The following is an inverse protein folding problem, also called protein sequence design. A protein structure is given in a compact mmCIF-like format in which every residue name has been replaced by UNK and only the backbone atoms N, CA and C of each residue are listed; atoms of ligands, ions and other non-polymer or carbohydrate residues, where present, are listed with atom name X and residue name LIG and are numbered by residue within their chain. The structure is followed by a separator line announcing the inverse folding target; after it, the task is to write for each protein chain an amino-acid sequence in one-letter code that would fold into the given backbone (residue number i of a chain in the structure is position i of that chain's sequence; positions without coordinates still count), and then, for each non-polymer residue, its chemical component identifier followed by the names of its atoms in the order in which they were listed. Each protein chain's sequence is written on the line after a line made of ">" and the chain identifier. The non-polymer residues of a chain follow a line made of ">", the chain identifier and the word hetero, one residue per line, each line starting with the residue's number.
data_IF_112638144644
#
_entry.id   IF_112638144644
#
_cell.length_a   1.000
_cell.length_b   1.000
_cell.length_c   1.000
_cell.angle_alpha   90.00
_cell.angle_beta   90.00
_cell.angle_gamma   90.00
#
_symmetry.space_group_name_H-M   'P 1'
#
loop_
_entity.id
_entity.type
_entity.pdbx_description
1 polymer ?
#
# COMPACT_ATOMS: atom_id res chain seq x y z
N UNK A 1 25.24 -3.02 2.33
CA UNK A 1 24.70 -2.31 1.07
C UNK A 1 25.51 -2.78 0.31
N UNK A 2 25.55 -3.49 -0.83
CA UNK A 2 26.37 -3.86 -1.79
C UNK A 2 26.28 -3.09 -3.14
N UNK A 3 27.64 -3.15 -3.61
CA UNK A 3 27.76 -2.49 -5.13
C UNK A 3 27.53 -0.93 -5.53
N UNK A 4 28.81 -0.32 -5.61
CA UNK A 4 28.82 1.39 -6.10
C UNK A 4 28.92 0.99 -7.81
N UNK A 5 27.94 1.18 -8.28
CA UNK A 5 27.39 1.19 -9.82
C UNK A 5 26.24 0.61 -10.81
N UNK A 6 25.35 0.22 -9.72
CA UNK A 6 24.38 -0.41 -9.67
C UNK A 6 23.33 0.61 -9.33
N UNK A 7 22.30 1.06 -10.88
CA UNK A 7 20.74 1.43 -10.32
C UNK A 7 19.94 0.59 -9.59
N UNK A 8 20.43 -0.77 -9.79
CA UNK A 8 19.51 -1.86 -9.03
C UNK A 8 20.07 -1.52 -7.23
N UNK A 9 19.21 -1.26 -6.21
CA UNK A 9 19.30 -1.21 -4.68
C UNK A 9 18.50 -2.47 -4.11
N UNK A 10 19.43 -3.15 -3.30
CA UNK A 10 18.68 -3.71 -2.20
C UNK A 10 18.74 -3.51 -0.71
N UNK A 11 17.86 -3.14 0.16
CA UNK A 11 17.33 -3.10 1.45
C UNK A 11 16.77 -4.36 2.18
N UNK A 12 17.49 -4.98 3.07
CA UNK A 12 16.90 -5.65 3.79
C UNK A 12 16.98 -5.06 5.39
N UNK A 13 15.27 -5.19 5.94
CA UNK A 13 14.75 -4.55 6.91
C UNK A 13 14.70 -4.90 7.73
N UNK A 14 15.18 -6.10 7.86
CA UNK A 14 15.86 -7.02 9.23
C UNK A 14 14.81 -7.44 9.77
N UNK A 15 13.55 -7.60 9.26
CA UNK A 15 12.21 -8.17 10.25
C UNK A 15 11.84 -6.98 11.43
N UNK A 16 12.17 -5.59 11.26
CA UNK A 16 12.10 -4.68 11.56
C UNK A 16 11.11 -3.65 11.49
N UNK A 17 10.51 -2.64 11.45
CA UNK A 17 9.64 -1.37 10.77
C UNK A 17 10.28 -1.47 9.30
N UNK A 18 8.86 -1.54 8.68
CA UNK A 18 9.23 -1.01 7.02
C UNK A 18 9.82 0.67 6.88
N UNK A 19 9.18 1.34 7.68
CA UNK A 19 9.60 2.99 7.11
C UNK A 19 10.74 3.47 7.63
N UNK A 20 11.63 2.93 8.46
CA UNK A 20 13.55 3.22 8.15
C UNK A 20 14.02 2.32 6.83
N UNK A 21 13.66 1.26 6.31
CA UNK A 21 13.91 0.56 5.77
C UNK A 21 13.44 1.45 3.94
N UNK A 22 12.36 1.90 4.25
CA UNK A 22 12.10 2.78 2.86
C UNK A 22 12.43 4.27 2.86
N UNK A 23 12.70 4.71 4.45
CA UNK A 23 13.16 6.10 4.16
C UNK A 23 14.70 5.82 3.44
N UNK A 24 15.82 5.25 3.73
CA UNK A 24 16.96 4.61 2.97
C UNK A 24 16.90 4.12 1.92
N UNK A 25 15.86 3.52 1.61
CA UNK A 25 15.82 3.34 0.00
C UNK A 25 15.54 4.65 -0.55
N UNK A 26 14.64 5.03 -0.46
CA UNK A 26 14.20 6.58 -1.33
C UNK A 26 15.07 7.17 -1.64
N UNK A 27 16.17 7.64 -0.44
CA UNK A 27 17.07 8.91 -0.07
C UNK A 27 18.06 7.79 -1.21
N UNK A 28 18.66 7.08 -1.17
CA UNK A 28 19.59 6.07 -1.71
C UNK A 28 19.42 6.22 -3.92
N UNK A 29 18.01 5.80 -3.81
CA UNK A 29 17.55 6.18 -5.09
C UNK A 29 17.48 7.08 -5.29
N UNK A 30 17.41 8.04 -5.16
CA UNK A 30 17.36 9.53 -5.15
C UNK A 30 19.02 10.30 -5.25
N UNK A 31 19.89 9.76 -5.00
CA UNK A 31 20.83 9.79 -4.83
C UNK A 31 21.66 9.77 -6.68
N UNK A 32 21.31 7.89 -6.40
CA UNK A 32 21.63 7.06 -7.29
C UNK A 32 20.72 7.68 -9.06
N UNK A 33 19.58 7.81 -9.03
CA UNK A 33 18.80 8.56 -10.03
C UNK A 33 19.33 9.90 -10.70
N UNK A 34 20.00 10.56 -9.63
CA UNK A 34 20.58 12.21 -10.06
C UNK A 34 21.82 11.65 -11.03
N UNK A 35 22.88 11.06 -10.61
CA UNK A 35 24.21 10.46 -11.04
C UNK A 35 24.09 9.70 -11.96
N UNK A 36 23.07 9.04 -12.49
CA UNK A 36 22.66 7.73 -13.75
C UNK A 36 21.19 7.87 -14.43
N UNK A 37 20.52 8.63 -14.27
CA UNK A 37 19.11 8.68 -14.94
C UNK A 37 18.00 8.30 -14.45
N UNK A 38 18.07 7.03 -14.05
CA UNK A 38 17.38 6.12 -13.53
C UNK A 38 18.15 5.16 -12.48
N UNK A 39 17.04 5.08 -11.32
CA UNK A 39 17.16 4.29 -10.23
C UNK A 39 16.23 3.04 -9.34
N UNK A 40 16.46 1.69 -9.04
CA UNK A 40 15.17 1.52 -8.75
C UNK A 40 15.80 0.62 -7.35
N UNK A 41 15.06 0.53 -6.23
CA UNK A 41 15.71 0.12 -5.19
C UNK A 41 14.31 -1.12 -4.85
N UNK A 42 14.64 -2.19 -4.08
CA UNK A 42 13.83 -3.15 -3.49
C UNK A 42 13.95 -3.43 -2.01
N UNK A 43 12.91 -3.11 -1.38
CA UNK A 43 12.86 -3.31 0.15
C UNK A 43 12.34 -4.61 0.55
N UNK A 44 13.02 -5.66 1.42
CA UNK A 44 12.66 -6.97 1.65
C UNK A 44 13.07 -7.31 3.47
N UNK A 45 11.94 -8.02 3.59
CA UNK A 45 11.95 -8.52 5.31
C UNK A 45 11.77 -7.22 5.81
N UNK A 46 11.21 -6.81 5.41
CA UNK A 46 10.29 -5.66 6.61
C UNK A 46 8.88 -6.00 7.19
N UNK A 47 8.59 -5.17 7.64
CA UNK A 47 6.98 -4.86 8.65
C UNK A 47 6.30 -4.05 8.15
N UNK A 48 5.25 -3.02 8.29
CA UNK A 48 4.50 -2.31 8.02
C UNK A 48 5.56 -0.74 7.24
N UNK A 49 4.73 -0.56 6.50
CA UNK A 49 5.37 0.09 5.87
C UNK A 49 5.44 2.11 5.94
N UNK A 50 4.18 1.83 6.81
CA UNK A 50 3.52 3.20 6.75
C UNK A 50 2.67 3.79 5.39
N UNK A 51 3.01 5.42 4.58
CA UNK A 51 2.27 5.96 4.03
C UNK A 51 3.33 6.31 3.05
N UNK A 52 3.26 4.86 1.92
CA UNK A 52 4.11 4.88 0.59
C UNK A 52 4.58 6.28 -0.06
N UNK A 53 3.46 6.86 0.08
CA UNK A 53 2.98 7.97 -0.81
C UNK A 53 4.09 8.86 -0.19
N UNK A 54 4.50 8.83 0.89
CA UNK A 54 5.78 9.95 1.56
C UNK A 54 7.05 9.63 1.10
N UNK A 55 7.35 8.13 0.75
CA UNK A 55 8.64 7.98 0.12
C UNK A 55 8.74 8.61 -1.56
N UNK A 56 7.57 8.37 -1.98
CA UNK A 56 7.32 9.09 -3.53
C UNK A 56 7.54 10.66 -3.55
N UNK A 57 7.22 11.28 -2.57
CA UNK A 57 6.89 12.98 -2.64
C UNK A 57 8.37 12.99 -2.34
N UNK A 58 9.06 12.34 -1.25
CA UNK A 58 10.38 12.65 -1.34
C UNK A 58 11.27 12.46 -2.07
N UNK A 59 11.58 11.52 -2.82
CA UNK A 59 11.85 11.23 -4.34
C UNK A 59 11.57 12.95 -5.53
N UNK A 60 9.94 12.45 -5.49
CA UNK A 60 9.55 14.16 -6.15
C UNK A 60 10.03 15.40 -6.11
N UNK A 61 9.86 15.61 -4.62
CA UNK A 61 11.29 17.06 -4.28
C UNK A 61 12.53 16.96 -4.90
N UNK A 62 12.90 15.90 -4.82
CA UNK A 62 14.48 16.08 -5.45
C UNK A 62 14.40 16.24 -7.05
N UNK A 63 13.26 16.25 -8.09
CA UNK A 63 13.34 16.82 -8.95
C UNK A 63 12.87 15.11 -9.79
N UNK A 64 12.78 14.16 -9.68
CA UNK A 64 12.79 12.63 -9.80
C UNK A 64 11.45 12.13 -10.21
N UNK A 65 10.65 11.58 -11.04
CA UNK A 65 9.09 10.67 -11.21
C UNK A 65 9.88 9.33 -10.07
N UNK A 66 8.75 8.97 -9.67
CA UNK A 66 8.65 8.51 -8.36
C UNK A 66 7.65 7.09 -8.92
N UNK A 67 7.85 6.20 -9.41
CA UNK A 67 6.95 4.90 -8.77
C UNK A 67 7.28 3.92 -7.43
N UNK A 68 6.07 3.52 -6.79
CA UNK A 68 6.58 3.00 -5.73
C UNK A 68 5.10 1.55 -5.39
N UNK A 69 5.29 0.34 -5.32
CA UNK A 69 4.28 -0.50 -5.28
C UNK A 69 4.96 -1.46 -3.98
N UNK A 70 4.24 -1.92 -3.12
CA UNK A 70 3.85 -2.19 -2.21
C UNK A 70 3.16 -4.04 -2.15
N UNK A 71 3.99 -5.22 -1.68
CA UNK A 71 3.54 -6.09 -1.52
C UNK A 71 3.82 -6.83 0.32
N UNK A 72 2.48 -6.94 0.71
CA UNK A 72 2.31 -7.54 1.54
C UNK A 72 2.53 -8.94 1.52
N UNK A 73 3.93 -9.53 2.54
CA UNK A 73 3.98 -11.33 2.55
C UNK A 73 3.36 -11.87 3.73
N UNK A 74 2.69 -12.51 2.64
CA UNK A 74 1.67 -14.09 3.50
C UNK A 74 2.41 -14.97 4.44
N UNK A 75 3.72 -14.48 4.75
CA UNK A 75 4.18 -15.10 5.82
C UNK A 75 4.63 -14.69 7.39
N UNK A 76 3.69 -13.31 7.67
CA UNK A 76 3.50 -12.77 8.61
C UNK A 76 1.85 -12.17 9.28
N UNK A 77 1.33 -12.61 8.13
CA UNK A 77 -0.69 -12.81 8.93
C UNK A 77 -1.23 -13.38 7.41
N UNK A 78 -2.85 -13.32 8.33
CA UNK A 78 -3.71 -14.09 7.03
C UNK A 78 -4.00 -12.57 5.86
N UNK A 79 -3.77 -13.16 4.52
CA UNK A 79 -4.47 -12.02 3.89
C UNK A 79 -5.80 -11.72 4.31
N UNK A 80 -6.08 -10.39 3.76
CA UNK A 80 -7.63 -9.93 4.32
C UNK A 80 -8.24 -9.75 3.14
N UNK A 81 -8.01 -9.61 1.72
CA UNK A 81 -8.52 -8.63 0.79
C UNK A 81 -8.80 -10.21 0.02
N UNK A 82 -10.16 -9.92 0.04
CA UNK A 82 -10.79 -11.40 -1.21
C UNK A 82 -10.83 -10.77 -2.52
N UNK A 83 -10.76 -11.80 -3.61
CA UNK A 83 -10.47 -11.94 -4.88
C UNK A 83 -11.98 -11.10 -5.33
N UNK A 84 -12.68 -10.78 -6.38
CA UNK A 84 -13.71 -10.09 -6.83
C UNK A 84 -14.26 -11.86 -7.40
N UNK A 85 -15.43 -11.84 -6.88
CA UNK A 85 -16.23 -13.29 -6.91
C UNK A 85 -16.04 -14.12 -5.53
N UNK A 86 -14.64 -14.24 -4.62
CA UNK A 86 -14.18 -14.83 -3.44
C UNK A 86 -14.84 -14.33 -2.71
N UNK A 87 -14.36 -15.12 -1.49
CA UNK A 87 -15.49 -14.96 0.15
C UNK A 87 -14.08 -15.27 1.14
N UNK A 88 -13.01 -15.19 0.49
CA UNK A 88 -11.96 -15.24 1.69
C UNK A 88 -11.16 -14.61 1.42
N UNK A 89 -10.24 -13.93 2.29
CA UNK A 89 -8.98 -12.98 1.66
C UNK A 89 -8.14 -14.02 1.85
N UNK A 90 -7.41 -13.71 0.37
CA UNK A 90 -6.20 -14.44 -0.61
C UNK A 90 -4.94 -13.32 -0.68
N UNK A 91 -5.54 -11.90 -0.44
CA UNK A 91 -4.40 -11.13 -1.29
C UNK A 91 -4.35 -10.17 -0.36
N UNK A 92 -3.13 -9.64 -0.07
CA UNK A 92 -2.92 -7.82 0.66
C UNK A 92 -3.49 -6.31 0.07
N UNK A 93 -3.61 -5.26 0.54
CA UNK A 93 -3.92 -4.48 -0.03
C UNK A 93 -2.98 -4.17 -0.73
N UNK A 94 -2.19 -4.62 -1.19
CA UNK A 94 -1.20 -4.22 -2.38
C UNK A 94 -0.41 -2.39 -2.46
N UNK A 95 -0.39 -1.72 -2.02
CA UNK A 95 -0.26 -0.15 -2.52
C UNK A 95 0.20 0.31 -3.35
N UNK A 96 -0.26 1.15 -4.52
CA UNK A 96 0.84 2.15 -5.50
C UNK A 96 0.85 3.32 -5.15
N UNK A 97 2.14 3.60 -5.31
CA UNK A 97 2.24 5.34 -5.17
C UNK A 97 3.20 6.09 -6.05
N UNK A 98 2.13 7.04 -6.49
CA UNK A 98 3.14 7.97 -7.97
C UNK A 98 3.25 9.09 -7.50
N UNK A 99 4.31 10.02 -8.07
CA UNK A 99 4.80 10.86 -7.72
C UNK A 99 5.87 11.74 -8.50
N UNK A 100 5.03 12.84 -9.43
CA UNK A 100 5.53 13.58 -10.04
C UNK A 100 6.24 15.12 -9.43
N UNK A 101 7.40 16.09 -10.14
CA UNK A 101 8.16 16.80 -9.74
C UNK A 101 6.88 18.14 -10.53
N UNK A 102 6.34 19.04 -9.78
CA UNK A 102 5.94 19.92 -10.28
C UNK A 102 6.34 21.55 -10.08
N UNK A 103 7.34 21.23 -10.20
CA UNK A 103 8.67 22.34 -10.08
C UNK A 103 7.93 23.52 -8.71
N UNK A 104 7.75 24.81 -9.29
CA UNK A 104 7.04 25.58 -8.13
C UNK A 104 5.80 25.29 -7.42
N UNK A 105 5.11 24.67 -7.79
CA UNK A 105 3.42 24.30 -6.89
C UNK A 105 3.50 22.73 -5.80
N UNK A 106 4.94 22.28 -6.26
CA UNK A 106 5.62 21.53 -5.08
C UNK A 106 4.95 19.94 -5.63
N UNK A 107 5.30 18.75 -5.54
CA UNK A 107 5.08 17.50 -6.05
C UNK A 107 3.65 17.13 -6.12
N UNK A 108 3.48 16.80 -7.07
CA UNK A 108 1.90 16.07 -7.44
C UNK A 108 2.11 14.34 -7.05
N UNK A 109 1.18 13.71 -5.66
CA UNK A 109 1.75 12.49 -5.67
C UNK A 109 0.15 12.22 -5.33
N UNK A 110 -0.27 10.62 -6.03
CA UNK A 110 -1.03 10.17 -5.77
C UNK A 110 -0.73 8.52 -5.61
N UNK A 111 -1.90 8.19 -4.01
CA UNK A 111 -0.88 7.28 -3.12
C UNK A 111 -3.00 6.71 -2.97
N UNK A 112 -2.71 4.97 -3.21
CA UNK A 112 -3.78 4.70 -3.24
C UNK A 112 -3.47 2.62 -2.89
N UNK A 113 -4.40 2.16 -1.69
CA UNK A 113 -4.31 0.99 -1.86
C UNK A 113 -5.28 0.12 -2.69
N UNK A 114 -4.94 -0.67 -3.42
CA UNK A 114 -6.02 -2.15 -3.81
C UNK A 114 -7.23 -2.71 -3.27
N UNK A 115 -7.41 -2.20 -2.15
CA UNK A 115 -8.58 -2.56 -1.74
C UNK A 115 -9.55 -1.72 -1.31
N UNK A 116 -10.50 -1.75 -1.03
CA UNK A 116 -11.63 -0.83 -1.32
C UNK A 116 -12.35 0.17 -0.43
N UNK A 117 -11.67 -0.18 0.86
CA UNK A 117 -11.26 0.66 2.08
C UNK A 117 -9.83 0.38 2.70
N UNK A 118 -9.33 1.91 3.30
CA UNK A 118 -8.28 1.50 3.78
C UNK A 118 -8.56 1.32 5.24
N UNK A 119 -7.40 0.37 5.65
CA UNK A 119 -7.70 0.11 7.12
C UNK A 119 -8.31 1.19 8.48
N UNK A 120 -7.47 2.10 8.11
CA UNK A 120 -7.75 3.40 8.92
C UNK A 120 -9.21 3.70 8.85
N UNK A 121 -9.56 3.92 7.86
CA UNK A 121 -11.03 4.34 7.57
C UNK A 121 -12.07 2.98 8.79
N UNK A 122 -11.81 1.72 8.54
CA UNK A 122 -12.46 0.85 9.25
C UNK A 122 -12.04 1.17 10.93
N UNK A 123 -10.96 1.06 10.97
CA UNK A 123 -10.82 2.23 12.41
C UNK A 123 -10.88 2.93 13.33
N UNK A 124 -11.07 4.20 12.27
CA UNK A 124 -11.56 5.32 12.67
C UNK A 124 -13.80 4.66 13.15
N UNK A 125 -14.24 4.23 11.78
CA UNK A 125 -15.38 3.41 12.07
C UNK A 125 -16.22 2.63 13.04
N UNK A 126 -15.12 1.63 13.77
CA UNK A 126 -15.15 0.88 14.77
C UNK A 126 -15.03 1.71 16.48
N UNK A 127 -14.54 3.29 16.08
CA UNK A 127 -15.14 4.01 17.42
C UNK A 127 -15.55 4.83 17.37
N UNK A 128 -16.73 5.07 16.30
CA UNK A 128 -17.80 5.93 15.90
C UNK A 128 -19.54 4.91 16.21
N UNK A 129 -18.67 3.28 15.78
CA UNK A 129 -19.90 2.73 15.77
C UNK A 129 -20.98 2.88 14.36
N UNK A 130 -20.16 3.79 13.51
CA UNK A 130 -21.58 3.86 12.81
C UNK A 130 -21.33 2.67 11.31
N UNK A 131 -22.56 2.44 11.09
CA UNK A 131 -22.02 1.31 9.66
C UNK A 131 -21.43 1.88 8.67
N UNK A 132 -21.09 0.68 8.08
CA UNK A 132 -19.88 1.04 7.06
C UNK A 132 -21.43 1.02 5.46
N UNK A 133 -20.33 1.86 4.61
CA UNK A 133 -20.94 1.62 3.40
C UNK A 133 -20.87 0.20 3.22
N UNK A 134 -22.32 -0.09 2.33
CA UNK A 134 -22.79 -1.69 1.70
C UNK A 134 -21.69 -1.33 0.69
N UNK A 135 -20.66 -2.51 0.85
CA UNK A 135 -19.82 -3.69 -0.09
C UNK A 135 -18.30 -3.36 -0.06
N UNK A 136 -18.09 -3.08 1.57
CA UNK A 136 -16.77 -2.87 2.13
C UNK A 136 -16.07 -4.13 2.60
N UNK A 137 -16.88 -4.84 3.12
CA UNK A 137 -16.32 -5.82 3.80
C UNK A 137 -17.15 -7.02 3.47
N UNK A 138 -16.69 -8.32 4.16
CA UNK A 138 -17.76 -9.27 4.10
C UNK A 138 -17.29 -10.27 5.43
N UNK A 139 -18.31 -10.84 5.67
CA UNK A 139 -17.93 -11.64 7.41
C UNK A 139 -17.05 -13.06 7.05
N UNK A 140 -17.65 -13.28 8.59
CA UNK A 140 -16.29 -14.59 8.43
C UNK A 140 -17.06 -15.70 7.43
N UNK A 141 -18.61 -15.91 7.09
CA UNK A 141 -19.08 -16.71 5.94
C UNK A 141 -18.86 -16.20 4.95
N UNK A 142 -18.42 -15.15 4.83
CA UNK A 142 -18.12 -14.31 3.20
C UNK A 142 -19.16 -13.86 2.75
N UNK A 143 -20.39 -13.34 3.46
CA UNK A 143 -20.83 -12.61 3.10
C UNK A 143 -21.10 -11.27 3.42
N UNK A 144 -21.62 -10.00 2.77
CA UNK A 144 -21.34 -8.33 2.82
C UNK A 144 -21.89 -8.16 3.89
N UNK A 145 -21.16 -7.72 5.01
CA UNK A 145 -21.89 -6.88 6.00
C UNK A 145 -21.49 -5.70 5.92
N UNK A 146 -22.19 -4.35 6.63
CA UNK A 146 -22.10 -3.39 7.01
C UNK A 146 -21.63 -2.89 8.80
N UNK A 147 -21.11 -4.09 9.60
CA UNK A 147 -20.93 -3.93 10.72
C UNK A 147 -19.04 -4.13 10.62
N UNK A 148 -18.87 -3.10 11.65
CA UNK A 148 -16.69 -3.17 11.52
C UNK A 148 -16.78 -4.24 12.14
N UNK A 149 -17.66 -4.61 14.17
CA UNK A 149 -17.10 -5.87 14.16
C UNK A 149 -16.83 -7.54 13.38
N UNK A 150 -17.69 -7.56 12.12
CA UNK A 150 -17.26 -8.20 11.53
C UNK A 150 -16.62 -8.94 10.80
N UNK A 151 -15.45 -7.88 10.40
CA UNK A 151 -14.18 -7.55 10.00
C UNK A 151 -13.39 -7.61 11.18
N UNK A 152 -13.30 -7.72 12.47
CA UNK A 152 -12.65 -8.32 13.04
C UNK A 152 -12.55 -9.31 13.69
N UNK A 153 -13.90 -9.76 13.92
CA UNK A 153 -14.42 -11.06 14.09
C UNK A 153 -13.50 -11.76 13.57
N UNK A 154 -13.24 -11.84 12.06
CA UNK A 154 -12.46 -12.75 10.71
C UNK A 154 -12.79 -13.34 9.31
N UNK A 155 -13.59 -11.65 9.13
CA UNK A 155 -13.97 -11.11 8.18
C UNK A 155 -12.82 -10.67 7.28
N UNK A 156 -12.49 -10.19 6.07
CA UNK A 156 -12.29 -10.05 5.19
C UNK A 156 -12.75 -8.67 3.85
N UNK A 157 -12.00 -7.94 3.67
CA UNK A 157 -11.98 -6.62 2.31
C UNK A 157 -12.73 -7.03 1.79
N UNK A 158 -13.71 -6.32 0.58
CA UNK A 158 -14.07 -6.44 -0.59
C UNK A 158 -12.81 -5.93 -1.54
N UNK A 159 -12.53 -6.54 -3.09
CA UNK A 159 -11.57 -5.91 -3.76
C UNK A 159 -12.54 -4.76 -4.23
N UNK A 160 -12.05 -3.40 -4.69
CA UNK A 160 -12.78 -2.30 -5.79
C UNK A 160 -12.74 -2.95 -6.76
N UNK A 161 -11.93 -3.67 -7.58
CA UNK A 161 -11.42 -4.26 -8.69
C UNK A 161 -12.66 -5.08 -9.18
N UNK A 162 -13.48 -5.27 -9.74
CA UNK A 162 -14.21 -5.90 -10.51
C UNK A 162 -15.27 -5.34 -10.69
N UNK A 163 -15.43 -4.98 -12.68
CA UNK A 163 -15.90 -4.35 -13.37
C UNK A 163 -16.47 -3.09 -12.79
N UNK A 164 -16.48 -2.11 -13.90
CA UNK A 164 -17.23 -0.56 -13.33
C UNK A 164 -18.14 -0.21 -13.48
N UNK A 165 -19.55 -1.32 -13.80
CA UNK A 165 -20.33 -1.46 -14.58
C UNK A 165 -21.42 -2.08 -13.64
N UNK A 166 -21.38 -2.44 -12.50
CA UNK A 166 -22.65 -3.16 -11.72
C UNK A 166 -22.64 -2.55 -10.19
N UNK A 167 -23.33 -1.21 -9.80
CA UNK A 167 -24.39 -0.84 -8.61
C UNK A 167 -24.66 -2.76 -8.40
N UNK A 168 -24.36 -2.74 -7.18
CA UNK A 168 -25.35 -4.06 -6.47
C UNK A 168 -26.48 -3.98 -6.05
N UNK A 169 -27.03 -4.37 -7.26
CA UNK A 169 -28.65 -4.67 -7.28
C UNK A 169 -28.94 -6.12 -6.50
#
# INVERSE_FOLDING_TARGET
>A
MTSSGDSLIRVDGGGGHGVPAMQIAAETVLERAREQGMATATVINCGHTGRIGAFAETIARGNCLAVITGGGSHARGKPKVAPYGGREGVMSPNPYAFALPGGPTGAVVVDFATSVVAQGKLLAASKTNEPLVPGLILDQSGRPSTDVRDYYGGGCYCRPLGRRDTAWG
#
